data_IF_869581578218
#
_entry.id   IF_869581578218
#
_cell.length_a   1.000
_cell.length_b   1.000
_cell.length_c   1.000
_cell.angle_alpha   90.00
_cell.angle_beta   90.00
_cell.angle_gamma   90.00
#
_symmetry.space_group_name_H-M   'P 1'
#
loop_
_entity.id
_entity.type
_entity.pdbx_description
1 polymer ?
#
# COMPACT_ATOMS: atom_id res chain seq x y z
N UNK A 1 21.14 1.84 -15.06
CA UNK A 1 20.53 1.02 -14.89
C UNK A 1 20.14 -0.28 -15.60
N UNK A 2 20.74 -1.61 -15.75
CA UNK A 2 20.23 -2.71 -16.52
C UNK A 2 18.75 -3.53 -15.75
N UNK A 3 17.58 -3.20 -16.65
CA UNK A 3 16.62 -3.53 -16.36
C UNK A 3 16.15 -5.21 -16.42
N UNK A 4 17.18 -6.14 -17.02
CA UNK A 4 16.43 -7.59 -16.91
C UNK A 4 17.02 -7.86 -15.92
N UNK A 5 17.93 -7.51 -14.81
CA UNK A 5 19.18 -8.00 -13.67
C UNK A 5 18.37 -7.81 -12.92
N UNK A 6 17.21 -6.98 -12.82
CA UNK A 6 15.81 -6.55 -11.64
C UNK A 6 14.87 -7.25 -11.19
N UNK A 7 14.12 -7.04 -10.21
CA UNK A 7 13.14 -7.69 -9.55
C UNK A 7 11.97 -6.43 -9.86
N UNK A 8 11.07 -6.31 -10.53
CA UNK A 8 9.56 -5.33 -10.87
C UNK A 8 8.91 -5.05 -9.48
N UNK A 9 8.94 -4.00 -8.63
CA UNK A 9 7.69 -3.78 -7.81
C UNK A 9 6.82 -2.65 -8.69
N UNK A 10 5.53 -2.88 -8.94
CA UNK A 10 4.69 -2.04 -9.83
C UNK A 10 3.71 -1.69 -9.05
N UNK A 11 3.27 0.05 -8.93
CA UNK A 11 2.48 -0.05 -8.54
C UNK A 11 0.93 0.37 -9.84
N UNK A 12 -0.45 0.00 -9.23
CA UNK A 12 -1.80 -0.45 -10.17
C UNK A 12 -2.28 0.89 -11.03
N UNK A 13 -2.83 1.82 -9.74
CA UNK A 13 -3.59 3.19 -10.61
C UNK A 13 -2.93 3.78 -11.10
N UNK A 14 -2.84 4.63 -12.05
CA UNK A 14 -2.22 5.64 -13.16
C UNK A 14 -1.25 4.40 -13.71
N UNK A 15 -0.61 3.81 -13.48
CA UNK A 15 0.74 3.02 -13.80
C UNK A 15 0.08 1.45 -15.13
N UNK A 16 -1.11 0.96 -14.34
CA UNK A 16 -1.42 -0.39 -15.19
C UNK A 16 -2.86 -0.12 -15.94
N UNK A 17 -3.47 0.94 -15.13
CA UNK A 17 -5.22 1.44 -15.56
C UNK A 17 -4.86 2.68 -14.73
N UNK A 18 -6.15 3.02 -15.61
CA UNK A 18 -6.87 4.26 -15.37
C UNK A 18 -8.16 4.53 -14.95
N UNK A 19 -8.93 4.98 -14.14
CA UNK A 19 -10.58 4.79 -14.20
C UNK A 19 -10.84 3.63 -14.48
N UNK A 20 -10.46 2.34 -14.84
CA UNK A 20 -10.70 0.98 -15.16
C UNK A 20 -10.51 0.99 -16.56
N UNK A 21 -9.69 1.83 -17.22
CA UNK A 21 -9.16 1.75 -18.79
C UNK A 21 -7.91 1.12 -18.69
N UNK A 22 -7.04 0.31 -19.56
CA UNK A 22 -5.62 -0.03 -19.29
C UNK A 22 -4.69 0.95 -19.81
N UNK A 23 -3.61 0.92 -19.42
CA UNK A 23 -2.48 2.26 -19.80
C UNK A 23 -2.26 1.26 -21.17
N UNK A 24 -1.39 1.90 -22.24
CA UNK A 24 -1.19 1.60 -23.37
C UNK A 24 0.35 0.78 -23.24
N UNK A 25 0.71 -0.39 -23.41
CA UNK A 25 1.78 -0.85 -23.21
C UNK A 25 1.82 -1.59 -21.92
N UNK A 26 1.30 -1.57 -20.77
CA UNK A 26 1.40 -2.14 -19.49
C UNK A 26 1.23 -3.26 -19.85
N UNK A 27 0.19 -4.16 -20.23
CA UNK A 27 -0.12 -5.49 -20.82
C UNK A 27 1.30 -6.31 -21.44
N UNK A 28 1.71 -5.50 -22.54
CA UNK A 28 2.93 -5.78 -23.16
C UNK A 28 4.27 -5.82 -22.10
N UNK A 29 4.34 -5.16 -21.37
CA UNK A 29 5.54 -4.65 -20.31
C UNK A 29 5.46 -5.93 -19.24
N UNK A 30 3.95 -6.10 -18.87
CA UNK A 30 4.34 -7.60 -17.83
C UNK A 30 4.09 -8.78 -18.81
N UNK A 31 3.84 -8.87 -20.15
CA UNK A 31 3.99 -10.08 -20.75
C UNK A 31 5.77 -10.53 -21.14
N UNK A 32 6.13 -8.97 -21.74
CA UNK A 32 7.85 -8.88 -21.29
C UNK A 32 8.42 -9.64 -20.12
N UNK A 33 8.16 -8.95 -19.20
CA UNK A 33 8.83 -10.10 -17.42
C UNK A 33 8.67 -11.19 -17.42
N UNK A 34 7.10 -11.54 -17.91
CA UNK A 34 6.87 -13.14 -17.87
C UNK A 34 7.86 -13.87 -19.11
N UNK A 35 7.61 -13.36 -19.96
CA UNK A 35 8.74 -14.31 -21.40
C UNK A 35 10.09 -14.10 -20.78
N UNK A 36 10.84 -12.92 -20.52
CA UNK A 36 12.15 -13.34 -19.73
C UNK A 36 11.98 -13.97 -18.67
N UNK A 37 11.15 -14.32 -17.96
CA UNK A 37 11.14 -14.81 -16.57
C UNK A 37 11.56 -13.50 -15.46
N UNK A 38 11.39 -11.99 -15.39
CA UNK A 38 11.92 -11.24 -14.92
C UNK A 38 10.55 -11.51 -13.70
N UNK A 39 11.36 -11.35 -12.47
CA UNK A 39 10.28 -11.36 -11.00
C UNK A 39 9.56 -10.26 -11.13
N UNK A 40 8.20 -10.10 -10.32
CA UNK A 40 7.70 -8.57 -10.40
C UNK A 40 6.57 -9.00 -9.33
N UNK A 41 5.85 -8.03 -8.83
CA UNK A 41 5.04 -7.99 -7.99
C UNK A 41 4.33 -6.87 -8.38
N UNK A 42 3.25 -6.78 -8.21
CA UNK A 42 2.04 -5.08 -7.74
C UNK A 42 2.20 -5.09 -6.60
N UNK A 43 2.61 -3.53 -6.04
CA UNK A 43 2.52 -2.85 -4.79
C UNK A 43 1.65 -1.82 -4.80
N UNK A 44 0.27 -1.95 -4.09
CA UNK A 44 -0.32 -1.45 -4.00
C UNK A 44 -0.71 -0.53 -2.13
N UNK A 45 -1.49 0.62 -2.42
CA UNK A 45 -2.29 1.01 -0.96
C UNK A 45 -3.55 0.89 -0.51
N UNK A 46 -4.07 -0.13 -1.63
CA UNK A 46 -5.56 -0.22 -1.67
C UNK A 46 -5.47 -1.60 -0.78
N UNK A 47 -6.43 -1.58 0.03
CA UNK A 47 -6.10 -2.49 1.46
C UNK A 47 -8.42 -3.07 1.21
N UNK A 48 -8.47 -2.68 -0.16
CA UNK A 48 -9.93 -3.28 0.19
C UNK A 48 -10.34 -4.46 -0.41
N UNK A 49 -9.25 -5.26 -1.21
CA UNK A 49 -9.78 -6.57 -1.56
C UNK A 49 -8.74 -7.07 -1.44
N UNK A 50 -8.63 -8.93 -1.64
CA UNK A 50 -8.37 -10.06 -1.19
C UNK A 50 -7.40 -9.78 -2.40
N UNK A 51 -5.90 -10.72 -2.58
CA UNK A 51 -4.99 -10.75 -3.19
C UNK A 51 -5.78 -10.66 -4.95
N UNK A 52 -6.55 -12.19 -5.01
CA UNK A 52 -7.56 -12.64 -6.21
C UNK A 52 -8.62 -12.03 -6.73
N UNK A 53 -9.18 -11.62 -6.08
CA UNK A 53 -10.21 -10.24 -6.27
C UNK A 53 -9.40 -8.88 -7.11
N UNK A 54 -8.21 -8.88 -6.68
CA UNK A 54 -7.37 -7.53 -7.25
C UNK A 54 -6.59 -8.24 -8.39
N UNK A 55 -6.43 -9.23 -8.43
CA UNK A 55 -5.51 -10.07 -9.73
C UNK A 55 -6.95 -9.97 -11.21
N UNK A 56 -7.94 -10.43 -10.69
CA UNK A 56 -9.47 -11.08 -11.51
C UNK A 56 -9.58 -9.55 -11.89
N UNK A 57 -9.62 -8.18 -11.31
CA UNK A 57 -9.65 -7.41 -11.62
C UNK A 57 -8.98 -6.24 -12.54
N UNK A 58 -7.46 -6.67 -12.13
CA UNK A 58 -6.52 -6.07 -13.46
C UNK A 58 -6.62 -7.13 -14.74
N UNK A 59 -6.96 -8.09 -14.15
CA UNK A 59 -7.08 -9.12 -15.56
C UNK A 59 -7.92 -8.69 -16.53
N UNK A 60 -9.32 -8.52 -15.80
CA UNK A 60 -10.38 -8.11 -16.54
C UNK A 60 -10.10 -6.84 -17.54
N UNK A 61 -9.88 -5.95 -16.51
CA UNK A 61 -9.49 -4.37 -17.52
C UNK A 61 -7.94 -5.06 -18.44
N UNK A 62 -7.25 -5.32 -17.95
CA UNK A 62 -5.92 -5.33 -18.94
C UNK A 62 -5.71 -6.26 -20.19
N UNK A 63 -6.83 -7.76 -19.41
CA UNK A 63 -6.49 -8.95 -20.30
C UNK A 63 -5.26 -9.61 -20.09
N UNK A 64 -5.03 -9.55 -19.18
CA UNK A 64 -3.14 -10.16 -18.18
C UNK A 64 -4.03 -11.39 -17.94
N UNK A 65 -3.50 -12.82 -17.63
CA UNK A 65 -3.45 -13.61 -16.60
C UNK A 65 -2.45 -13.49 -15.40
N UNK A 66 -2.85 -12.84 -14.68
CA UNK A 66 -1.95 -13.38 -13.41
C UNK A 66 -2.63 -13.59 -12.21
N UNK A 67 -2.01 -13.80 -10.97
CA UNK A 67 -2.46 -14.71 -9.94
C UNK A 67 -2.16 -13.78 -8.89
N UNK A 68 -2.93 -14.21 -7.83
CA UNK A 68 -3.09 -13.22 -6.69
C UNK A 68 -1.85 -13.56 -5.67
N UNK A 69 -0.72 -14.31 -5.92
CA UNK A 69 0.40 -14.53 -5.62
C UNK A 69 1.16 -13.53 -6.03
N UNK A 70 0.84 -12.34 -7.24
CA UNK A 70 1.59 -11.52 -7.82
C UNK A 70 1.55 -9.95 -7.24
N UNK A 71 0.21 -9.79 -6.10
CA UNK A 71 -0.33 -8.83 -5.40
C UNK A 71 0.60 -8.70 -3.90
N UNK A 72 0.88 -7.40 -3.34
CA UNK A 72 1.55 -6.99 -2.39
C UNK A 72 0.84 -5.95 -2.17
N UNK A 73 0.06 -5.85 -0.09
CA UNK A 73 -0.67 -4.80 -0.04
C UNK A 73 -0.55 -3.99 0.99
N UNK A 74 -1.09 -2.65 1.39
CA UNK A 74 -0.75 -2.13 2.62
C UNK A 74 -1.23 -2.97 3.67
N UNK A 75 -2.29 -4.26 3.40
CA UNK A 75 -2.81 -4.70 4.39
C UNK A 75 -1.39 -6.32 4.63
N UNK A 76 -0.98 -6.33 3.68
CA UNK A 76 0.05 -7.50 4.28
C UNK A 76 1.87 -6.50 4.72
N UNK A 77 1.63 -5.46 4.55
CA UNK A 77 2.57 -4.61 4.90
C UNK A 77 1.93 -4.45 6.85
N UNK A 78 1.06 -4.21 7.04
CA UNK A 78 0.24 -4.18 8.22
C UNK A 78 0.73 -5.87 8.88
N UNK A 79 0.59 -6.36 8.27
CA UNK A 79 0.50 -8.03 8.88
C UNK A 79 1.98 -8.08 9.44
N UNK A 80 3.01 -7.94 8.30
CA UNK A 80 4.77 -8.00 8.29
C UNK A 80 4.78 -7.27 9.46
N UNK A 81 4.92 -5.75 9.61
CA UNK A 81 4.89 -4.77 10.49
C UNK A 81 4.58 -5.44 12.11
N UNK A 82 3.37 -6.12 12.13
CA UNK A 82 2.44 -6.63 13.42
C UNK A 82 3.43 -7.61 13.81
N UNK A 83 4.41 -8.82 12.91
CA UNK A 83 4.92 -9.69 13.14
C UNK A 83 6.44 -9.40 13.96
N UNK A 84 6.45 -8.21 13.28
CA UNK A 84 7.97 -7.88 13.35
C UNK A 84 8.27 -6.87 14.75
N UNK A 85 7.00 -6.04 15.48
CA UNK A 85 6.74 -5.80 16.30
C UNK A 85 6.72 -6.17 17.75
N UNK A 86 5.77 -7.67 16.91
CA UNK A 86 5.57 -8.55 18.48
C UNK A 86 6.98 -9.33 18.29
N UNK A 87 7.84 -9.44 17.52
CA UNK A 87 9.13 -9.97 17.83
C UNK A 87 10.03 -9.30 18.28
N UNK A 88 10.36 -7.87 18.17
CA UNK A 88 10.89 -7.34 18.59
C UNK A 88 10.66 -7.27 19.82
N UNK A 89 9.35 -6.84 20.45
CA UNK A 89 8.99 -6.31 21.63
C UNK A 89 8.91 -4.95 21.46
N UNK A 90 8.87 -4.08 20.58
CA UNK A 90 8.20 -3.17 20.52
C UNK A 90 6.71 -2.96 21.02
N UNK A 91 5.82 -4.11 20.22
CA UNK A 91 4.82 -4.32 20.68
C UNK A 91 4.52 -5.56 21.13
N UNK A 92 3.95 -5.51 22.43
CA UNK A 92 3.59 -6.21 23.90
C UNK A 92 2.09 -6.76 23.44
N UNK A 93 1.96 -8.22 23.50
CA UNK A 93 0.83 -8.38 23.44
C UNK A 93 -0.32 -8.78 24.77
N UNK A 94 -1.11 -7.70 25.54
CA UNK A 94 -0.99 -7.99 26.80
C UNK A 94 -2.63 -8.27 26.62
N UNK A 95 -3.44 -8.11 25.94
CA UNK A 95 -4.83 -8.57 25.86
C UNK A 95 -5.02 -9.30 25.01
N UNK A 96 -4.35 -9.13 23.68
CA UNK A 96 -4.31 -9.70 22.11
C UNK A 96 -5.48 -9.50 21.43
N UNK A 97 -5.65 -8.33 21.69
CA UNK A 97 -7.01 -7.61 20.98
C UNK A 97 -6.69 -6.46 20.24
N UNK A 98 -7.70 -6.22 19.02
CA UNK A 98 -7.57 -4.82 18.64
C UNK A 98 -9.04 -3.91 17.96
N UNK A 99 -8.81 -2.97 17.87
CA UNK A 99 -9.86 -2.06 17.99
C UNK A 99 -9.81 -2.07 16.34
N UNK A 100 -10.50 -2.03 15.24
CA UNK A 100 -10.66 -1.98 13.90
C UNK A 100 -11.57 -1.34 13.39
N UNK A 101 -11.45 0.26 12.75
CA UNK A 101 -12.42 0.62 11.94
C UNK A 101 -11.76 0.21 9.98
N UNK A 102 -12.70 -0.21 9.83
CA UNK A 102 -12.12 -0.66 8.26
C UNK A 102 -12.99 -2.30 7.53
N UNK A 103 -13.27 -1.93 6.75
CA UNK A 103 -13.80 -3.42 6.04
C UNK A 103 -13.74 -4.52 6.09
N UNK A 104 -14.76 -5.66 6.22
CA UNK A 104 -14.43 -7.03 6.56
C UNK A 104 -13.34 -7.83 6.75
N UNK A 105 -12.77 -6.98 5.42
CA UNK A 105 -11.54 -7.94 5.18
C UNK A 105 -10.55 -7.58 5.81
N UNK A 106 -9.90 -6.11 5.99
CA UNK A 106 -9.02 -5.73 6.74
C UNK A 106 -9.64 -6.31 8.39
N UNK A 107 -10.42 -7.25 9.04
CA UNK A 107 -10.71 -7.57 10.20
C UNK A 107 -10.67 -8.70 9.91
N UNK A 108 -11.19 -9.71 9.05
CA UNK A 108 -10.16 -11.04 8.57
C UNK A 108 -8.62 -10.94 8.91
N UNK A 109 -8.48 -9.86 8.20
CA UNK A 109 -6.85 -10.43 8.45
C UNK A 109 -6.12 -10.09 9.35
N UNK A 110 -6.98 -9.04 10.31
CA UNK A 110 -6.37 -8.94 11.93
C UNK A 110 -6.63 -10.05 12.62
N UNK A 111 -7.53 -10.55 12.44
CA UNK A 111 -8.02 -12.01 12.93
C UNK A 111 -6.80 -13.36 12.74
N UNK A 112 -6.49 -13.15 11.67
CA UNK A 112 -5.76 -14.07 11.26
C UNK A 112 -4.22 -13.84 11.43
N UNK A 113 -4.00 -12.52 11.56
CA UNK A 113 -2.78 -12.00 12.48
C UNK A 113 -2.40 -12.20 14.06
N UNK A 114 -3.54 -13.37 14.70
CA UNK A 114 -3.83 -13.77 16.16
C UNK A 114 -4.81 -12.60 17.14
N UNK A 115 -5.17 -11.37 16.21
CA UNK A 115 -5.88 -10.55 17.13
C UNK A 115 -7.59 -10.97 17.34
N UNK A 116 -7.63 -10.57 18.48
CA UNK A 116 -9.13 -10.92 18.69
C UNK A 116 -9.77 -9.51 18.51
N UNK A 117 -11.21 -9.32 17.91
CA UNK A 117 -11.39 -8.17 17.73
C UNK A 117 -12.48 -7.31 18.98
N UNK A 118 -12.30 -6.08 19.20
CA UNK A 118 -13.46 -5.71 20.18
C UNK A 118 -13.80 -4.56 19.87
N UNK A 119 -15.46 -4.14 20.07
CA UNK A 119 -16.28 -2.81 19.93
C UNK A 119 -16.45 -2.08 20.89
N UNK A 120 -15.78 -2.38 22.15
CA UNK A 120 -15.92 -1.54 23.23
C UNK A 120 -14.90 -1.18 24.45
N UNK A 121 -13.99 -0.52 24.01
CA UNK A 121 -12.42 -0.52 24.37
C UNK A 121 -12.87 -0.24 26.33
N UNK A 122 -13.60 0.06 26.70
CA UNK A 122 -13.93 0.61 28.22
C UNK A 122 -14.22 -1.08 28.84
N UNK A 123 -14.85 -1.79 28.50
CA UNK A 123 -15.28 -3.64 28.87
C UNK A 123 -13.90 -4.12 28.73
N UNK A 124 -13.33 -3.87 27.06
CA UNK A 124 -12.75 -4.91 26.94
C UNK A 124 -11.46 -4.31 25.91
N UNK A 125 -10.69 -3.77 27.38
CA UNK A 125 -8.91 -3.11 25.82
C UNK A 125 -8.50 -3.45 24.96
N UNK A 126 -7.69 -3.44 24.40
CA UNK A 126 -7.17 -3.19 22.98
C UNK A 126 -5.65 -2.90 23.30
N UNK A 127 -4.67 -3.83 22.56
CA UNK A 127 -3.31 -3.45 22.55
C UNK A 127 -2.66 -2.86 21.36
N UNK A 128 -3.68 -2.79 20.33
CA UNK A 128 -3.57 -2.27 18.72
C UNK A 128 -4.94 -1.38 18.59
N UNK A 129 -4.74 -0.25 17.43
CA UNK A 129 -5.52 0.31 16.75
C UNK A 129 -5.15 0.22 15.52
N UNK A 130 -6.60 -0.02 14.64
CA UNK A 130 -6.04 0.03 13.21
C UNK A 130 -7.07 0.36 12.49
N UNK A 131 -6.60 1.02 11.92
CA UNK A 131 -8.18 2.33 10.84
C UNK A 131 -7.10 1.60 9.30
N UNK A 132 -7.91 1.54 8.58
CA UNK A 132 -8.39 1.46 7.30
C UNK A 132 -9.53 1.77 6.09
N UNK A 133 -9.61 1.85 5.14
CA UNK A 133 -11.26 2.55 4.72
C UNK A 133 -12.10 1.86 5.39
N UNK A 134 -12.81 2.64 5.86
CA UNK A 134 -14.85 1.96 6.08
C UNK A 134 -15.48 3.44 5.38
N UNK A 135 -16.88 2.79 4.74
CA UNK A 135 -17.15 3.47 3.96
C UNK A 135 -18.70 3.99 4.94
N UNK A 136 -18.60 3.45 5.75
CA UNK A 136 -19.81 3.23 7.01
C UNK A 136 -19.53 3.63 8.59
N UNK A 137 -18.43 4.41 8.16
CA UNK A 137 -17.51 4.62 9.71
C UNK A 137 -18.58 5.51 10.48
N UNK A 138 -18.71 5.33 11.84
CA UNK A 138 -19.60 6.44 12.37
C UNK A 138 -18.67 6.90 13.50
N UNK A 139 -19.14 8.40 14.29
CA UNK A 139 -18.56 8.96 14.94
C UNK A 139 -18.63 7.95 16.39
N UNK A 140 -19.49 7.29 16.92
CA UNK A 140 -18.84 6.17 17.96
C UNK A 140 -17.66 5.50 17.63
N UNK A 141 -17.21 5.27 16.62
CA UNK A 141 -16.19 4.45 16.42
C UNK A 141 -14.98 5.38 16.13
N UNK A 142 -15.31 6.46 16.02
CA UNK A 142 -13.95 7.33 16.86
C UNK A 142 -13.65 7.47 17.76
N UNK A 143 -14.51 7.59 18.58
CA UNK A 143 -14.36 7.69 19.90
C UNK A 143 -13.80 6.41 20.67
N UNK A 144 -13.69 5.46 20.25
CA UNK A 144 -13.18 4.08 21.04
C UNK A 144 -11.94 4.15 20.27
N UNK A 145 -11.34 4.37 18.54
CA UNK A 145 -10.58 4.22 18.54
C UNK A 145 -9.48 5.03 19.50
N UNK A 146 -9.96 6.53 19.29
CA UNK A 146 -9.22 7.86 19.92
C UNK A 146 -9.04 7.42 21.65
N UNK A 147 -10.15 6.73 22.49
CA UNK A 147 -9.56 6.27 23.54
C UNK A 147 -8.70 5.50 23.95
N UNK A 148 -8.63 4.53 22.73
CA UNK A 148 -7.96 3.13 23.01
C UNK A 148 -6.77 3.87 22.97
N UNK A 149 -5.91 4.50 21.48
CA UNK A 149 -4.84 5.06 21.02
C UNK A 149 -4.43 6.31 22.75
N UNK A 150 -5.15 6.84 23.65
CA UNK A 150 -5.09 7.57 24.52
C UNK A 150 -4.51 6.66 25.87
N UNK A 151 -4.70 5.62 26.25
CA UNK A 151 -4.32 4.39 26.45
C UNK A 151 -3.43 4.03 26.61
N UNK A 152 -2.36 4.02 25.51
CA UNK A 152 -1.63 3.75 24.76
C UNK A 152 -1.41 2.31 23.84
N UNK A 153 -2.63 2.11 23.08
CA UNK A 153 -2.49 1.29 21.92
C UNK A 153 -1.80 1.57 20.99
N UNK A 154 -1.41 0.59 20.47
CA UNK A 154 -0.42 1.02 19.07
C UNK A 154 -1.29 1.18 17.87
N UNK A 155 -0.78 2.50 17.23
CA UNK A 155 -1.78 3.32 15.81
C UNK A 155 -1.38 2.53 15.06
N UNK A 156 -2.04 2.04 14.11
CA UNK A 156 -1.41 1.72 13.07
C UNK A 156 -2.53 2.17 11.52
N UNK A 157 -2.08 2.61 10.68
CA UNK A 157 -2.71 3.31 9.68
C UNK A 157 -2.42 2.66 8.33
N UNK A 158 -3.49 2.10 7.06
CA UNK A 158 -3.31 1.10 6.02
C UNK A 158 -2.74 1.71 4.99
N UNK A 159 -3.13 3.10 4.37
CA UNK A 159 -2.15 3.98 4.18
C UNK A 159 -2.91 5.38 4.08
N UNK A 160 -2.07 6.15 3.62
CA UNK A 160 -2.30 7.72 4.17
C UNK A 160 -3.23 8.85 3.30
N UNK A 161 -3.53 7.70 2.24
CA UNK A 161 -4.43 8.43 1.12
C UNK A 161 -5.77 9.19 1.75
N UNK A 162 -5.88 10.26 1.97
CA UNK A 162 -6.65 11.09 2.44
C UNK A 162 -8.13 11.58 1.50
N UNK A 163 -7.61 11.22 -0.08
CA UNK A 163 -8.89 11.28 -0.86
C UNK A 163 -9.00 9.63 -1.69
N UNK A 164 -9.98 9.45 -2.27
CA UNK A 164 -9.77 8.63 -3.42
C UNK A 164 -11.00 9.24 -4.39
N UNK A 165 -10.93 8.96 -5.86
CA UNK A 165 -11.89 8.87 -7.24
C UNK A 165 -12.67 8.06 -7.21
N UNK A 166 -14.18 8.69 -7.40
CA UNK A 166 -15.43 7.89 -7.25
C UNK A 166 -16.11 8.51 -8.32
N UNK A 167 -17.22 7.91 -8.41
CA UNK A 167 -17.94 8.89 -9.95
C UNK A 167 -18.60 9.98 -9.42
N UNK A 168 -18.84 10.25 -8.39
CA UNK A 168 -19.43 11.20 -7.76
C UNK A 168 -18.36 12.52 -7.38
N UNK A 169 -17.19 12.21 -7.57
CA UNK A 169 -16.10 13.14 -7.01
C UNK A 169 -14.84 12.65 -6.23
N UNK A 170 -14.21 13.51 -5.61
CA UNK A 170 -13.10 12.72 -4.35
C UNK A 170 -13.59 12.63 -3.33
N UNK A 171 -13.96 11.29 -2.45
CA UNK A 171 -14.31 11.01 -1.38
C UNK A 171 -13.25 10.33 -0.33
N UNK A 172 -13.41 10.60 1.35
CA UNK A 172 -12.51 10.73 2.05
C UNK A 172 -11.77 9.25 2.22
N UNK A 173 -10.72 8.93 2.17
CA UNK A 173 -10.11 7.58 2.11
C UNK A 173 -9.18 7.69 3.76
N UNK A 174 -8.71 6.49 3.65
CA UNK A 174 -8.03 5.59 4.87
C UNK A 174 -7.45 6.36 5.84
N UNK A 175 -6.96 7.78 5.24
CA UNK A 175 -5.93 8.80 5.84
C UNK A 175 -6.49 9.53 6.24
N UNK A 176 -7.88 9.90 5.34
CA UNK A 176 -9.30 10.90 6.21
C UNK A 176 -9.41 10.60 7.29
N UNK A 177 -9.94 9.25 7.61
CA UNK A 177 -10.14 8.33 8.94
C UNK A 177 -9.25 8.63 10.19
N UNK A 178 -7.81 8.09 9.71
CA UNK A 178 -6.95 7.86 10.87
C UNK A 178 -6.96 9.82 11.15
N UNK A 179 -6.45 10.71 10.10
CA UNK A 179 -6.05 12.46 10.67
C UNK A 179 -7.55 12.26 11.94
N UNK A 180 -8.88 11.79 11.81
CA UNK A 180 -9.66 12.26 12.94
C UNK A 180 -9.15 11.68 14.52
N UNK A 181 -8.32 10.48 14.35
CA UNK A 181 -7.92 9.97 15.66
C UNK A 181 -7.06 10.99 15.58
N UNK A 182 -5.66 10.69 14.66
CA UNK A 182 -4.88 12.12 15.30
C UNK A 182 -4.98 13.25 15.51
N UNK A 183 -5.81 13.89 14.88
CA UNK A 183 -6.32 15.72 15.40
C UNK A 183 -7.25 15.21 17.15
N UNK A 184 -7.28 14.07 17.35
CA UNK A 184 -8.11 14.01 18.49
C UNK A 184 -7.34 13.38 19.74
N UNK A 185 -6.42 12.60 19.68
CA UNK A 185 -5.05 12.39 20.21
C UNK A 185 -3.68 12.55 20.21
N UNK A 186 -3.34 13.24 18.96
CA UNK A 186 -2.11 13.86 18.74
C UNK A 186 -1.05 12.65 18.42
N UNK A 187 -2.01 11.85 18.62
CA UNK A 187 -0.38 10.28 17.99
C UNK A 187 -0.69 9.96 17.03
N UNK A 188 0.44 9.79 16.09
CA UNK A 188 0.49 9.71 14.72
C UNK A 188 0.74 8.03 14.63
N UNK A 189 -0.14 7.61 13.40
CA UNK A 189 -0.21 6.22 13.65
C UNK A 189 1.19 5.87 12.93
N UNK A 190 1.61 4.43 12.80
CA UNK A 190 2.34 3.75 11.62
C UNK A 190 1.77 3.41 10.54
N UNK A 191 2.49 4.37 9.22
CA UNK A 191 1.93 4.44 8.33
C UNK A 191 2.19 3.05 7.45
N UNK A 192 0.97 1.84 6.99
CA UNK A 192 2.02 0.92 6.46
C UNK A 192 2.24 0.48 4.80
N UNK A 193 1.22 1.70 4.19
CA UNK A 193 0.94 2.32 2.72
C UNK A 193 2.34 2.74 2.37
N UNK A 194 2.69 2.73 1.00
CA UNK A 194 3.65 4.30 0.52
C UNK A 194 2.96 5.36 0.99
N UNK A 195 3.86 6.14 1.33
CA UNK A 195 5.29 6.31 0.94
C UNK A 195 6.48 5.81 1.52
N UNK A 196 5.94 4.88 3.26
CA UNK A 196 6.60 4.49 3.78
C UNK A 196 7.28 3.37 3.02
N UNK A 197 8.70 2.96 3.76
CA UNK A 197 9.58 1.86 3.06
C UNK A 197 9.21 0.54 3.28
N UNK A 198 8.69 0.14 4.15
CA UNK A 198 8.14 -0.74 5.17
C UNK A 198 7.18 -1.99 3.74
N UNK A 199 6.60 -1.20 2.92
CA UNK A 199 6.03 -1.69 2.29
C UNK A 199 6.51 -2.56 0.83
N UNK A 200 7.19 -1.59 0.19
CA UNK A 200 8.82 -2.38 0.01
C UNK A 200 9.56 -3.56 0.27
N UNK A 201 9.99 -2.95 1.31
CA UNK A 201 10.77 -4.34 2.56
C UNK A 201 9.92 -5.32 2.89
N UNK A 202 8.66 -5.53 3.33
CA UNK A 202 7.65 -6.73 2.97
C UNK A 202 7.55 -6.82 2.00
N UNK A 203 7.60 -6.69 0.72
CA UNK A 203 7.43 -7.05 -0.49
C UNK A 203 8.58 -8.12 -1.07
N UNK A 204 9.81 -7.43 -0.92
CA UNK A 204 10.97 -7.73 -1.30
C UNK A 204 11.10 -9.26 -0.20
N UNK A 205 10.79 -9.45 1.03
CA UNK A 205 10.67 -10.36 2.45
C UNK A 205 9.90 -11.17 1.76
N UNK A 206 8.90 -11.01 1.30
CA UNK A 206 7.63 -12.01 0.44
C UNK A 206 8.38 -12.59 -0.76
N UNK A 207 9.01 -11.96 -1.72
CA UNK A 207 9.61 -12.45 -3.30
C UNK A 207 11.32 -13.11 -2.19
N UNK A 208 11.78 -12.68 -1.36
CA UNK A 208 13.32 -13.47 -1.19
C UNK A 208 14.47 -12.58 -2.44
N UNK A 209 13.98 -11.49 -2.27
CA UNK A 209 14.98 -10.72 -3.01
C UNK A 209 15.44 -9.20 -1.71
N UNK A 210 17.01 -8.82 -2.09
CA UNK A 210 17.47 -7.72 -1.27
C UNK A 210 17.08 -6.40 -2.34
N UNK A 211 17.79 -5.05 -1.72
CA UNK A 211 16.79 -4.19 -2.36
C UNK A 211 18.04 -3.26 -3.05
N UNK A 212 19.30 -3.82 -3.39
CA UNK A 212 20.25 -3.42 -4.73
C UNK A 212 19.70 -4.48 -5.57
N UNK A 213 18.44 -5.07 -5.56
CA UNK A 213 18.62 -6.15 -7.26
C UNK A 213 16.85 -5.06 -7.36
N UNK A 214 15.87 -4.58 -6.60
CA UNK A 214 14.53 -4.28 -6.71
C UNK A 214 14.73 -2.68 -7.75
N UNK A 215 13.71 -2.31 -8.29
CA UNK A 215 13.09 -1.36 -8.99
C UNK A 215 11.95 -1.46 -8.97
N UNK A 216 11.27 0.22 -8.31
CA UNK A 216 9.77 0.39 -8.07
C UNK A 216 9.38 1.19 -9.42
N UNK A 217 8.32 1.11 -10.13
CA UNK A 217 7.76 1.64 -11.11
C UNK A 217 6.46 2.09 -10.74
N UNK A 218 5.89 3.28 -11.05
CA UNK A 218 4.82 4.09 -10.23
C UNK A 218 4.25 5.22 -11.09
N UNK A 219 4.03 6.11 -11.14
CA UNK A 219 3.10 7.29 -11.53
C UNK A 219 2.89 8.49 -10.73
N UNK A 220 3.71 8.17 -9.13
CA UNK A 220 3.14 9.03 -8.57
C UNK A 220 3.77 9.08 -7.34
N UNK A 221 5.00 10.72 -7.45
CA UNK A 221 5.96 10.91 -7.19
C UNK A 221 6.13 10.98 -5.67
N UNK A 222 4.42 11.46 -4.51
CA UNK A 222 4.76 11.53 -3.46
C UNK A 222 4.33 9.94 -2.27
N UNK A 223 3.92 8.91 -3.16
CA UNK A 223 3.28 7.48 -3.00
C UNK A 223 4.67 6.75 -3.32
N UNK A 224 5.08 6.60 -4.76
CA UNK A 224 5.51 5.40 -5.50
C UNK A 224 6.95 5.64 -4.98
N UNK A 225 7.79 7.05 -5.90
CA UNK A 225 8.82 6.95 -5.45
C UNK A 225 9.66 7.84 -4.54
N UNK A 226 8.55 8.02 -3.79
CA UNK A 226 8.84 8.32 -2.63
C UNK A 226 9.02 7.53 -1.55
N UNK A 227 8.48 6.08 -2.10
CA UNK A 227 8.26 4.57 -1.02
C UNK A 227 9.86 4.44 -1.22
N UNK A 228 10.17 4.15 -2.68
CA UNK A 228 11.35 3.81 -3.67
C UNK A 228 12.54 4.58 -2.73
N UNK A 229 12.51 5.88 -2.88
CA UNK A 229 13.68 7.12 -2.20
C UNK A 229 14.34 6.27 -0.73
N UNK A 230 12.31 6.06 0.00
CA UNK A 230 12.95 5.60 1.64
C UNK A 230 13.39 4.42 1.72
N UNK A 231 12.64 3.67 0.77
CA UNK A 231 13.58 2.09 1.05
C UNK A 231 15.18 1.81 0.33
N UNK A 232 15.74 3.25 0.09
CA UNK A 232 16.47 2.98 -0.64
C UNK A 232 17.08 1.98 -1.79
N UNK A 233 16.00 2.22 -2.47
CA UNK A 233 15.91 1.31 -4.26
C UNK A 233 16.22 2.02 -5.53
N UNK A 234 16.20 1.67 -6.39
CA UNK A 234 15.96 2.43 -7.79
C UNK A 234 14.21 2.36 -8.03
N UNK A 235 14.16 3.70 -8.92
CA UNK A 235 12.77 4.06 -9.15
C UNK A 235 12.43 4.19 -10.67
N UNK A 236 11.65 3.94 -11.27
CA UNK A 236 11.18 4.26 -12.43
C UNK A 236 10.09 5.05 -12.54
N UNK A 237 9.92 6.14 -12.50
CA UNK A 237 8.55 7.51 -12.53
C UNK A 237 8.06 7.43 -14.32
N UNK A 238 7.16 6.78 -14.06
CA UNK A 238 5.99 6.93 -15.54
C UNK A 238 4.99 8.24 -15.50
N UNK A 239 4.38 8.39 -16.45
CA UNK A 239 4.29 10.22 -16.85
C UNK A 239 2.73 9.54 -17.49
N UNK A 240 2.10 8.46 -16.59
CA UNK A 240 0.94 8.13 -17.48
C UNK A 240 -0.08 7.90 -16.16
N UNK A 241 0.12 8.63 -15.28
CA UNK A 241 -1.21 8.85 -14.10
C UNK A 241 -1.34 10.27 -13.28
N UNK A 242 -1.11 10.02 -12.29
CA UNK A 242 -0.96 11.36 -11.11
C UNK A 242 -0.05 12.68 -11.46
N UNK A 243 1.38 12.11 -11.78
CA UNK A 243 2.07 13.53 -11.66
C UNK A 243 2.52 13.29 -13.39
N UNK A 244 3.89 14.20 -13.63
CA UNK A 244 4.20 14.93 -14.76
C UNK A 244 6.04 15.39 -14.09
N UNK A 245 6.85 14.92 -14.91
CA UNK A 245 8.05 15.58 -14.89
C UNK A 245 8.01 17.08 -14.40
N UNK A 246 7.27 17.79 -14.59
CA UNK A 246 7.54 19.42 -14.17
C UNK A 246 6.95 19.42 -12.42
N UNK A 247 6.79 18.32 -12.27
CA UNK A 247 6.39 18.33 -10.87
C UNK A 247 7.62 17.83 -9.90
N UNK A 248 8.42 17.47 -10.68
CA UNK A 248 9.70 16.97 -9.99
C UNK A 248 10.62 17.86 -8.86
N UNK A 249 10.53 19.14 -9.44
CA UNK A 249 11.20 20.67 -8.40
C UNK A 249 10.34 20.43 -7.32
N UNK A 250 8.97 20.59 -7.56
CA UNK A 250 7.84 20.60 -6.72
C UNK A 250 7.96 19.76 -5.34
N UNK A 251 8.03 18.37 -5.88
CA UNK A 251 8.12 17.01 -4.65
C UNK A 251 9.41 17.28 -3.97
N UNK A 252 10.23 17.54 -5.08
CA UNK A 252 11.92 17.39 -4.28
C UNK A 252 12.33 16.14 -4.61
N UNK A 253 11.73 15.08 -5.55
CA UNK A 253 11.83 13.45 -5.38
C UNK A 253 12.66 13.33 -6.82
N UNK A 254 13.64 12.68 -6.16
CA UNK A 254 14.52 12.08 -7.71
C UNK A 254 14.06 10.68 -8.32
N UNK A 255 14.02 10.24 -9.13
CA UNK A 255 13.55 9.13 -9.49
C UNK A 255 15.02 8.55 -10.51
N UNK A 256 15.10 7.49 -10.56
CA UNK A 256 16.42 6.56 -11.20
C UNK A 256 16.06 6.94 -12.74
N UNK A 257 15.17 6.65 -13.37
CA UNK A 257 14.29 6.76 -14.35
C UNK A 257 13.84 7.01 -14.52
N UNK A 258 13.34 7.96 -15.84
CA UNK A 258 11.75 9.20 -16.03
C UNK A 258 11.32 8.25 -17.56
N UNK A 259 10.44 8.13 -17.03
CA UNK A 259 9.67 7.65 -18.95
C UNK A 259 8.55 8.32 -19.52
N UNK A 260 8.06 8.79 -20.39
CA UNK A 260 6.94 9.25 -20.44
C UNK A 260 5.96 8.02 -20.65
N UNK A 261 6.27 6.96 -21.04
CA UNK A 261 5.07 5.46 -21.11
C UNK A 261 6.34 4.13 -21.52
N UNK A 262 5.30 3.10 -21.42
CA UNK A 262 6.01 2.38 -22.00
C UNK A 262 6.60 1.44 -22.78
N UNK A 263 6.30 2.51 -24.07
CA UNK A 263 7.29 2.15 -24.85
C UNK A 263 8.42 2.61 -25.03
N UNK A 264 8.53 3.74 -24.27
CA UNK A 264 10.37 4.39 -23.66
C UNK A 264 11.00 3.54 -23.13
N UNK A 265 10.28 2.20 -22.20
CA UNK A 265 10.48 1.54 -21.16
C UNK A 265 10.98 0.26 -22.20
N UNK A 266 10.23 -0.71 -22.77
CA UNK A 266 10.68 -1.04 -23.54
C UNK A 266 11.36 -0.96 -25.19
N UNK A 267 11.96 -0.51 -25.22
CA UNK A 267 12.92 0.42 -26.08
C UNK A 267 13.87 0.41 -25.59
N UNK A 268 14.74 0.41 -24.55
CA UNK A 268 16.03 0.02 -23.58
C UNK A 268 15.87 -1.62 -23.02
N UNK A 269 14.79 -2.24 -23.41
CA UNK A 269 15.07 -3.70 -23.38
C UNK A 269 16.06 -4.41 -23.87
#
# INVERSE_FOLDING_TARGET
MDLQDKVFLIDLDGTMYRGGQPIAGAKDFIERLIGDNIPFMFVTNNAMRKHQAAADNLNKITGLNVEGKHFYTSVDTLRFILAEDLTSGKLTKETGKAYVIGMDYLKDEVVDAGFELTQNVDQDPCDVVIVGLDQEVAYPQFIEASIAVQRGAAFYLTNPDVQFPSNRGFVPGAGAIGQVITAATRVHPIVCGKPNALIIEGALAKMGYSKDQAVFLGDNLMTDISAAENAGIDSIFIETGVHTRDHLEEFGVMPTLVVENYEAILSTW
#
